data_IF_819789492581
#
_entry.id   IF_819789492581
#
_cell.length_a   1.000
_cell.length_b   1.000
_cell.length_c   1.000
_cell.angle_alpha   90.00
_cell.angle_beta   90.00
_cell.angle_gamma   90.00
#
_symmetry.space_group_name_H-M   'P 1'
#
loop_
_entity.id
_entity.type
_entity.pdbx_description
1 polymer ?
#
# COMPACT_ATOMS: atom_id res chain seq x y z
N UNK A 1 50.91 20.12 -18.08
CA UNK A 1 50.24 18.95 -18.03
C UNK A 1 49.95 19.03 -19.56
N UNK A 2 49.66 17.83 -20.26
CA UNK A 2 49.27 17.37 -21.34
C UNK A 2 47.24 17.73 -20.93
N UNK A 3 46.90 18.33 -21.45
CA UNK A 3 45.00 18.22 -21.95
C UNK A 3 44.20 17.02 -21.76
N UNK A 4 44.87 15.86 -22.11
CA UNK A 4 44.42 14.32 -22.24
C UNK A 4 44.50 13.87 -20.49
N UNK A 5 45.80 14.10 -19.67
CA UNK A 5 45.39 13.65 -17.86
C UNK A 5 43.97 14.12 -17.19
N UNK A 6 43.91 15.45 -17.70
CA UNK A 6 42.66 16.08 -16.78
C UNK A 6 41.38 15.00 -17.37
N UNK A 7 41.28 14.83 -18.73
CA UNK A 7 39.57 13.87 -19.32
C UNK A 7 39.61 12.52 -18.46
N UNK A 8 40.98 11.97 -18.46
CA UNK A 8 41.12 10.87 -18.20
C UNK A 8 40.37 10.57 -16.61
N UNK A 9 40.69 12.07 -15.63
CA UNK A 9 40.39 11.85 -14.00
C UNK A 9 39.04 12.06 -13.78
N UNK A 10 38.73 13.04 -14.70
CA UNK A 10 36.72 13.45 -15.05
C UNK A 10 35.99 12.15 -15.14
N UNK A 11 36.83 11.42 -16.23
CA UNK A 11 35.96 10.12 -16.56
C UNK A 11 35.61 9.69 -15.50
N UNK A 12 37.37 8.45 -14.97
CA UNK A 12 37.15 7.74 -13.65
C UNK A 12 36.30 8.80 -12.69
N UNK A 13 36.29 9.77 -12.35
CA UNK A 13 35.85 10.31 -11.40
C UNK A 13 34.41 9.89 -11.84
N UNK A 14 33.22 10.10 -12.79
CA UNK A 14 32.48 10.12 -12.93
C UNK A 14 31.99 8.41 -13.24
N UNK A 15 32.51 7.81 -13.35
CA UNK A 15 32.74 6.43 -13.43
C UNK A 15 32.47 5.28 -11.92
N UNK A 16 32.94 6.14 -10.96
CA UNK A 16 33.36 5.97 -9.57
C UNK A 16 31.99 6.63 -8.93
N UNK A 17 31.22 7.83 -9.06
CA UNK A 17 30.01 7.74 -8.57
C UNK A 17 29.13 7.45 -9.15
N UNK A 18 28.98 7.21 -10.24
CA UNK A 18 27.77 6.00 -10.71
C UNK A 18 27.90 4.52 -10.50
N UNK A 19 28.83 3.82 -9.79
CA UNK A 19 28.97 2.58 -9.31
C UNK A 19 28.49 2.72 -7.79
N UNK A 20 28.80 3.67 -7.31
CA UNK A 20 28.22 4.33 -5.84
C UNK A 20 27.05 4.97 -5.96
N UNK A 21 25.96 5.43 -6.78
CA UNK A 21 24.95 5.29 -6.74
C UNK A 21 23.87 4.60 -6.77
N UNK A 22 25.07 3.35 -7.99
CA UNK A 22 24.11 1.73 -8.28
C UNK A 22 24.24 1.09 -7.02
N UNK A 23 25.09 1.32 -5.81
CA UNK A 23 25.11 0.23 -5.01
C UNK A 23 24.47 0.91 -3.64
N UNK A 24 24.10 2.06 -3.62
CA UNK A 24 23.04 2.45 -2.90
C UNK A 24 21.23 2.24 -3.48
N UNK A 25 21.19 2.21 -4.63
CA UNK A 25 20.23 1.66 -4.92
C UNK A 25 19.95 0.56 -4.94
N UNK A 26 21.04 -0.72 -5.12
CA UNK A 26 21.04 -2.08 -4.75
C UNK A 26 20.59 -2.57 -3.36
N UNK A 27 21.10 -1.97 -2.75
CA UNK A 27 20.74 -1.73 -0.73
C UNK A 27 19.64 -1.22 -0.49
N UNK A 28 18.42 -0.15 -1.00
CA UNK A 28 17.27 -0.21 -0.46
C UNK A 28 16.52 -1.91 -1.00
N UNK A 29 16.50 -2.51 -2.22
CA UNK A 29 15.98 -3.49 -2.41
C UNK A 29 16.64 -5.18 -1.62
N UNK A 30 18.07 -4.92 -1.45
CA UNK A 30 18.51 -5.87 -0.41
C UNK A 30 17.65 -5.37 1.42
N UNK A 31 17.80 -4.51 1.35
CA UNK A 31 16.84 -4.25 2.80
C UNK A 31 15.59 -5.22 2.83
N UNK A 32 14.77 -4.56 1.70
CA UNK A 32 13.37 -4.65 1.50
C UNK A 32 13.43 -6.84 1.77
N UNK A 33 14.32 -7.10 0.88
CA UNK A 33 14.58 -8.77 0.91
C UNK A 33 14.85 -9.17 2.31
N UNK A 34 15.79 -8.85 3.41
CA UNK A 34 15.94 -9.06 4.54
C UNK A 34 14.95 -8.86 5.46
N UNK A 35 14.36 -7.99 5.49
CA UNK A 35 13.11 -7.47 6.37
C UNK A 35 12.10 -8.96 5.67
N UNK A 36 11.85 -8.88 4.52
CA UNK A 36 11.20 -9.71 4.12
C UNK A 36 11.33 -11.27 4.69
N UNK A 37 12.64 -11.43 5.15
CA UNK A 37 12.92 -13.44 5.33
C UNK A 37 13.59 -13.63 4.61
N UNK A 38 14.05 -12.89 2.80
CA UNK A 38 13.76 -13.16 1.59
C UNK A 38 15.60 -13.54 1.41
N UNK A 39 16.52 -14.23 0.74
CA UNK A 39 18.08 -14.14 0.31
C UNK A 39 17.81 -12.71 -0.26
N UNK A 40 18.83 -11.80 -0.28
CA UNK A 40 19.49 -11.09 -0.39
C UNK A 40 20.72 -11.53 -1.52
N UNK A 41 20.89 -9.94 -2.06
CA UNK A 41 21.34 -10.23 -3.24
C UNK A 41 23.22 -10.90 -3.45
N UNK A 42 23.67 -11.59 -4.68
CA UNK A 42 24.58 -12.08 -4.28
C UNK A 42 25.74 -10.88 -4.49
N UNK A 43 26.95 -10.98 -2.99
CA UNK A 43 27.50 -10.05 -2.92
C UNK A 43 26.96 -8.71 -1.88
N UNK A 44 25.85 -8.65 -1.90
CA UNK A 44 25.28 -7.83 -0.95
C UNK A 44 25.91 -7.45 0.51
N UNK A 45 26.84 -6.45 0.93
CA UNK A 45 27.04 -6.24 2.24
C UNK A 45 26.17 -6.67 3.46
N UNK A 46 24.86 -6.87 3.04
CA UNK A 46 23.86 -7.52 4.01
C UNK A 46 23.65 -8.62 4.22
N UNK A 47 24.32 -9.77 2.96
CA UNK A 47 24.25 -11.19 3.46
C UNK A 47 25.08 -11.92 4.84
N UNK A 48 25.73 -11.27 5.29
CA UNK A 48 26.81 -11.27 6.65
C UNK A 48 25.56 -11.29 7.83
N UNK A 49 24.08 -11.08 7.32
CA UNK A 49 22.71 -11.14 8.61
C UNK A 49 22.44 -12.17 8.71
N UNK A 50 22.20 -12.79 7.58
CA UNK A 50 21.76 -13.89 6.92
C UNK A 50 22.19 -14.87 7.51
N UNK A 51 23.56 -15.47 8.42
CA UNK A 51 23.48 -16.17 9.40
C UNK A 51 23.49 -15.89 10.35
N UNK A 52 22.82 -15.37 10.79
CA UNK A 52 22.49 -14.92 12.28
C UNK A 52 21.39 -15.34 12.55
N UNK A 53 21.02 -16.40 13.89
CA UNK A 53 19.94 -17.43 14.39
C UNK A 53 19.04 -16.55 14.66
N UNK A 54 18.75 -14.86 15.00
CA UNK A 54 17.18 -14.32 14.85
C UNK A 54 16.61 -14.32 13.39
N UNK A 55 17.52 -13.56 12.70
CA UNK A 55 17.46 -13.72 10.88
C UNK A 55 16.64 -15.16 10.17
N UNK A 56 17.30 -16.35 10.96
CA UNK A 56 16.92 -17.47 9.87
C UNK A 56 15.43 -17.99 10.70
N UNK A 57 15.47 -17.42 11.77
CA UNK A 57 14.52 -18.05 12.47
C UNK A 57 13.09 -16.90 11.72
N UNK A 58 13.41 -15.51 11.68
CA UNK A 58 12.40 -14.73 11.11
C UNK A 58 12.28 -15.20 9.83
N UNK A 59 12.97 -15.64 8.95
CA UNK A 59 12.70 -15.56 7.30
C UNK A 59 12.04 -17.16 7.77
N UNK A 60 12.15 -18.05 8.39
CA UNK A 60 11.32 -19.18 8.73
C UNK A 60 10.05 -19.39 8.92
N UNK A 61 9.45 -18.23 9.59
CA UNK A 61 8.14 -18.00 10.38
C UNK A 61 7.40 -17.03 9.38
N UNK A 62 8.09 -16.46 8.64
CA UNK A 62 7.52 -15.61 7.56
C UNK A 62 6.85 -16.27 6.37
N UNK A 63 8.02 -17.28 5.62
CA UNK A 63 7.89 -18.20 4.87
C UNK A 63 7.06 -18.94 5.05
N UNK A 64 6.61 -19.45 5.95
CA UNK A 64 5.43 -20.28 6.59
C UNK A 64 3.96 -19.57 6.62
N UNK A 65 4.34 -18.57 7.23
CA UNK A 65 2.96 -17.41 7.09
C UNK A 65 2.54 -17.39 5.72
N UNK A 66 3.64 -16.50 4.58
CA UNK A 66 3.39 -16.09 3.23
C UNK A 66 2.91 -17.05 2.27
N UNK A 67 3.36 -18.50 2.49
CA UNK A 67 2.83 -19.60 1.70
C UNK A 67 1.31 -19.83 2.23
N UNK A 68 1.01 -19.89 3.04
CA UNK A 68 -0.06 -20.14 3.91
C UNK A 68 -1.19 -19.02 3.48
N UNK A 69 -0.65 -17.44 2.90
CA UNK A 69 -1.66 -16.68 3.06
C UNK A 69 -1.57 -16.74 1.37
N UNK A 70 -0.67 -16.98 0.92
CA UNK A 70 -0.29 -16.92 -0.91
C UNK A 70 -1.35 -17.55 -1.46
N UNK A 71 -1.01 -19.52 -0.70
CA UNK A 71 -2.05 -20.37 -1.73
C UNK A 71 -3.65 -20.74 -0.94
N UNK A 72 -3.76 -19.68 0.50
CA UNK A 72 -5.00 -19.90 0.68
C UNK A 72 -6.00 -18.73 0.22
N UNK A 73 -5.34 -17.50 0.13
CA UNK A 73 -6.04 -16.30 0.06
C UNK A 73 -5.52 -15.66 -1.58
N UNK A 74 -4.45 -15.01 -1.11
CA UNK A 74 -4.17 -14.59 -2.30
C UNK A 74 -4.35 -15.04 -3.87
N UNK A 75 -3.65 -16.55 -4.10
CA UNK A 75 -4.10 -17.01 -5.05
C UNK A 75 -5.56 -16.49 -5.71
N UNK A 76 -6.66 -16.98 -5.12
CA UNK A 76 -7.73 -17.06 -5.01
C UNK A 76 -8.15 -15.49 -5.53
N UNK A 77 -7.74 -14.60 -4.76
CA UNK A 77 -7.68 -12.94 -5.16
C UNK A 77 -7.40 -12.45 -6.86
N UNK A 78 -6.63 -12.77 -6.98
CA UNK A 78 -5.43 -12.81 -8.21
C UNK A 78 -6.20 -13.58 -9.40
N UNK A 79 -7.13 -14.78 -9.62
CA UNK A 79 -7.58 -15.63 -10.16
C UNK A 79 -9.42 -14.39 -9.92
N UNK A 80 -9.66 -14.24 -9.23
CA UNK A 80 -10.88 -13.17 -8.81
C UNK A 80 -10.16 -12.09 -9.77
N UNK A 81 -9.44 -11.25 -9.66
CA UNK A 81 -9.42 -9.69 -9.84
C UNK A 81 -9.12 -10.37 -11.65
N UNK A 82 -8.46 -10.58 -12.13
CA UNK A 82 -8.00 -10.83 -13.49
C UNK A 82 -9.61 -11.47 -14.32
N UNK A 83 -10.55 -11.92 -13.56
CA UNK A 83 -12.02 -12.25 -14.36
C UNK A 83 -12.92 -11.71 -14.30
N UNK A 84 -12.79 -10.05 -13.31
CA UNK A 84 -13.45 -9.56 -13.12
C UNK A 84 -13.29 -8.13 -13.08
N UNK A 85 -12.08 -7.48 -13.54
CA UNK A 85 -11.06 -6.22 -13.68
C UNK A 85 -10.47 -6.23 -15.00
N UNK A 86 -11.01 -6.33 -15.78
CA UNK A 86 -10.78 -6.44 -17.14
C UNK A 86 -9.77 -5.42 -17.24
N UNK A 87 -10.25 -4.21 -16.87
CA UNK A 87 -10.16 -2.88 -17.66
C UNK A 87 -9.45 -2.01 -16.78
N UNK A 88 -8.34 -2.03 -15.83
CA UNK A 88 -8.41 -1.37 -14.52
C UNK A 88 -7.69 -0.25 -15.27
N UNK A 89 -7.87 1.57 -14.44
CA UNK A 89 -7.40 2.51 -14.81
C UNK A 89 -5.73 2.46 -14.07
N UNK A 90 -4.50 3.77 -14.99
CA UNK A 90 -3.33 3.34 -14.51
C UNK A 90 -3.14 3.74 -12.92
N UNK A 91 -4.51 4.71 -12.81
CA UNK A 91 -3.84 4.73 -10.91
C UNK A 91 -5.10 4.49 -10.35
N UNK A 92 -4.53 3.87 -9.28
CA UNK A 92 -5.29 3.08 -7.84
C UNK A 92 -4.89 4.32 -6.44
N UNK A 93 -6.72 4.39 -6.14
CA UNK A 93 -6.78 5.31 -5.45
C UNK A 93 -7.09 4.09 -3.97
N UNK A 94 -6.20 4.01 -2.99
CA UNK A 94 -6.58 3.33 -1.86
C UNK A 94 -6.33 3.87 -0.59
N UNK A 95 -7.26 4.55 -0.36
CA UNK A 95 -8.25 5.52 1.00
C UNK A 95 -8.11 4.79 2.01
N UNK A 96 -8.32 4.76 3.54
CA UNK A 96 -7.84 3.97 4.57
C UNK A 96 -7.36 3.10 4.77
N UNK A 97 -5.89 2.99 3.66
CA UNK A 97 -5.58 1.56 3.47
C UNK A 97 -4.64 1.63 4.58
N UNK A 98 -3.94 2.14 4.95
CA UNK A 98 -2.59 1.95 5.56
C UNK A 98 -1.70 1.47 4.67
N UNK A 99 -0.47 0.71 5.63
CA UNK A 99 0.09 0.68 4.39
C UNK A 99 0.48 -0.86 3.34
N UNK A 100 -1.27 -0.85 3.35
CA UNK A 100 -1.53 -2.43 2.43
C UNK A 100 -1.47 -2.09 1.11
N UNK A 101 -0.09 -2.28 0.53
CA UNK A 101 0.42 -2.65 -0.64
C UNK A 101 0.03 -4.18 -1.07
N UNK A 102 0.07 -4.66 -0.15
CA UNK A 102 -0.32 -6.31 -0.29
C UNK A 102 -1.90 -6.74 -1.56
N UNK A 103 -2.71 -6.02 -0.36
CA UNK A 103 -4.41 -6.12 -1.78
C UNK A 103 -3.97 -5.51 -2.16
N UNK A 104 -4.08 -4.07 -2.16
CA UNK A 104 -3.62 -3.07 -3.66
C UNK A 104 -3.23 -4.04 -4.60
N UNK A 105 -1.99 -4.43 -4.89
CA UNK A 105 -0.94 -5.01 -5.45
C UNK A 105 -1.68 -6.62 -5.76
N UNK A 106 -2.57 -7.35 -4.78
CA UNK A 106 -2.95 -8.48 -5.34
C UNK A 106 -4.34 -8.34 -6.64
N UNK A 107 -4.99 -7.36 -5.98
CA UNK A 107 -6.59 -6.65 -6.42
C UNK A 107 -6.32 -6.14 -8.36
N UNK A 108 -4.96 -5.10 -8.00
CA UNK A 108 -4.45 -4.32 -9.11
C UNK A 108 -3.21 -4.53 -9.46
N UNK A 109 -2.97 -5.66 -9.84
CA UNK A 109 -1.17 -5.73 -10.33
C UNK A 109 -0.85 -5.05 -11.81
N UNK A 110 -2.12 -4.46 -12.31
CA UNK A 110 -1.73 -3.43 -13.77
C UNK A 110 -1.63 -2.41 -13.10
N UNK A 111 -1.84 -1.96 -11.95
CA UNK A 111 -1.78 -0.04 -12.21
C UNK A 111 -0.04 0.15 -12.07
N UNK A 112 -0.19 1.14 -13.05
CA UNK A 112 1.28 2.05 -12.70
C UNK A 112 1.58 2.90 -11.46
N UNK A 113 0.71 3.33 -11.23
CA UNK A 113 0.63 4.50 -9.82
C UNK A 113 -0.50 4.15 -8.80
N UNK A 114 0.27 3.54 -7.42
CA UNK A 114 -1.11 3.25 -6.33
C UNK A 114 -0.34 4.38 -5.25
N UNK A 115 -1.65 4.71 -4.99
CA UNK A 115 -2.11 6.12 -4.03
C UNK A 115 -2.19 5.44 -2.89
N UNK A 116 -1.95 5.47 -1.48
CA UNK A 116 -2.02 4.88 -0.25
C UNK A 116 -2.40 6.05 0.52
N UNK A 117 -3.81 6.03 1.04
CA UNK A 117 -3.46 6.82 2.64
C UNK A 117 -3.81 6.36 3.82
N UNK A 118 -3.42 6.73 4.70
CA UNK A 118 -3.98 6.49 6.41
C UNK A 118 -3.18 7.37 7.45
N UNK A 119 -3.77 7.01 8.70
CA UNK A 119 -3.34 8.00 9.77
C UNK A 119 -1.70 7.60 10.61
N UNK A 120 -1.22 6.06 9.89
CA UNK A 120 0.00 5.85 10.40
C UNK A 120 0.76 6.52 9.77
N UNK A 121 2.17 7.11 10.76
CA UNK A 121 3.39 7.68 10.59
C UNK A 121 3.92 7.16 9.35
N UNK A 122 4.68 7.72 8.65
CA UNK A 122 5.02 7.00 7.14
C UNK A 122 6.65 5.99 7.80
N UNK A 123 7.35 7.01 8.74
CA UNK A 123 8.50 6.51 9.26
C UNK A 123 9.88 6.55 8.37
N UNK A 124 10.40 6.17 8.64
CA UNK A 124 11.87 5.99 8.07
C UNK A 124 12.82 5.08 6.85
N UNK A 125 13.11 5.60 6.01
CA UNK A 125 13.67 4.78 5.24
C UNK A 125 14.28 3.63 6.05
N UNK A 126 14.45 1.99 5.74
CA UNK A 126 15.06 1.30 6.28
C UNK A 126 16.36 1.26 6.77
N UNK A 127 17.34 1.49 7.19
CA UNK A 127 18.69 0.87 7.22
C UNK A 127 18.83 0.01 7.97
N UNK A 128 19.48 -1.13 7.79
CA UNK A 128 19.89 -2.27 8.12
C UNK A 128 21.24 -2.50 8.66
N UNK A 129 21.18 -2.30 9.87
CA UNK A 129 22.52 -2.96 10.65
C UNK A 129 22.74 -3.88 11.60
N UNK A 130 23.52 -4.26 12.81
CA UNK A 130 23.71 -5.25 13.61
C UNK A 130 22.51 -5.52 14.64
N UNK A 131 21.99 -4.35 14.60
CA UNK A 131 20.79 -4.44 15.82
C UNK A 131 19.07 -4.41 15.17
N UNK A 132 19.14 -4.10 13.53
CA UNK A 132 17.82 -4.62 13.27
C UNK A 132 17.35 -6.30 13.30
N UNK A 133 18.19 -7.30 14.03
CA UNK A 133 17.64 -8.40 14.27
C UNK A 133 16.78 -8.19 15.62
N UNK A 134 16.96 -7.37 16.44
CA UNK A 134 16.11 -6.95 17.55
C UNK A 134 14.56 -6.16 17.11
N UNK A 135 14.41 -6.06 16.03
CA UNK A 135 13.02 -5.14 15.67
C UNK A 135 12.35 -5.90 14.87
N UNK A 136 13.45 -6.79 14.45
CA UNK A 136 12.10 -8.42 13.74
C UNK A 136 10.93 -8.90 14.39
N UNK A 137 10.71 -9.26 15.85
CA UNK A 137 9.87 -9.25 16.48
C UNK A 137 8.72 -8.48 16.33
N UNK A 138 9.13 -7.70 16.06
CA UNK A 138 7.98 -6.28 16.15
C UNK A 138 7.36 -6.42 15.27
N UNK A 139 8.55 -6.35 13.88
CA UNK A 139 7.97 -6.26 12.30
C UNK A 139 7.28 -7.38 12.09
N UNK A 140 7.20 -8.50 12.95
CA UNK A 140 6.22 -9.58 12.43
C UNK A 140 4.97 -9.05 13.49
N UNK A 141 5.04 -9.22 14.12
CA UNK A 141 4.51 -8.77 15.69
C UNK A 141 2.68 -7.90 14.40
N UNK A 142 3.42 -6.31 14.01
CA UNK A 142 2.61 -5.25 13.07
C UNK A 142 2.41 -6.18 12.11
N UNK A 143 2.59 -6.91 11.35
CA UNK A 143 2.23 -7.44 10.29
C UNK A 143 1.13 -8.89 10.54
N UNK A 144 1.06 -9.16 11.80
CA UNK A 144 0.10 -11.10 12.20
C UNK A 144 -0.83 -10.05 11.83
N UNK A 145 -1.84 -9.03 11.71
CA UNK A 145 -3.28 -9.12 11.29
C UNK A 145 -3.20 -8.98 10.19
N UNK A 146 -2.75 -8.41 9.43
CA UNK A 146 -2.79 -8.50 7.43
C UNK A 146 -2.34 -9.86 7.36
N UNK A 147 -1.60 -10.82 7.68
CA UNK A 147 -1.37 -11.55 7.26
C UNK A 147 -2.29 -12.80 7.76
N UNK A 148 -3.02 -13.02 8.32
CA UNK A 148 -4.25 -13.76 9.05
C UNK A 148 -5.38 -13.23 8.85
N UNK A 149 -5.66 -12.06 9.08
CA UNK A 149 -7.22 -11.60 8.68
C UNK A 149 -7.09 -10.41 7.80
N UNK A 150 -6.86 -10.33 6.70
CA UNK A 150 -6.39 -9.40 5.34
C UNK A 150 -6.41 -8.06 5.97
N UNK A 151 -6.23 -7.51 7.33
CA UNK A 151 -6.11 -5.98 7.95
C UNK A 151 -5.50 -5.42 8.22
N UNK A 152 -5.00 -4.72 8.65
CA UNK A 152 -3.77 -3.94 9.94
C UNK A 152 -5.09 -3.27 10.76
N UNK A 153 -4.66 -3.47 11.93
CA UNK A 153 -5.03 -2.59 13.12
C UNK A 153 -4.25 -1.70 13.49
N UNK A 154 -4.40 -0.66 13.18
CA UNK A 154 -3.68 0.80 13.60
C UNK A 154 -2.80 0.88 15.07
N UNK A 155 -3.56 0.72 16.21
CA UNK A 155 -3.16 0.53 17.23
C UNK A 155 -2.08 -0.56 17.38
N UNK A 156 -2.05 -1.82 16.70
CA UNK A 156 -1.02 -2.71 16.70
C UNK A 156 0.51 -2.20 15.94
N UNK A 157 0.21 -1.37 14.72
CA UNK A 157 1.23 -1.06 14.32
C UNK A 157 1.86 0.59 15.07
N UNK A 158 1.56 1.18 15.58
CA UNK A 158 1.63 2.10 16.59
C UNK A 158 2.11 1.30 17.51
N UNK A 159 2.13 0.98 18.38
CA UNK A 159 2.70 -0.11 19.38
C UNK A 159 3.86 -0.55 19.11
N UNK A 160 3.99 -1.02 17.91
CA UNK A 160 5.13 -2.12 17.64
C UNK A 160 6.19 -1.27 16.79
N UNK A 161 6.13 -0.33 15.59
CA UNK A 161 6.84 0.67 14.90
C UNK A 161 6.47 2.31 15.44
N UNK A 162 6.85 2.12 16.73
CA UNK A 162 6.86 3.67 17.05
C UNK A 162 8.07 4.38 17.21
N UNK A 163 8.48 5.37 17.31
CA UNK A 163 9.36 6.22 17.39
C UNK A 163 10.34 5.72 18.59
N UNK A 164 11.95 5.89 18.49
CA UNK A 164 12.49 5.58 19.03
C UNK A 164 12.69 3.96 18.66
N UNK A 165 12.19 2.87 17.97
CA UNK A 165 12.33 1.61 17.48
C UNK A 165 13.38 1.86 15.88
N UNK A 166 14.29 0.41 15.84
CA UNK A 166 15.06 0.37 14.81
C UNK A 166 14.25 0.75 13.41
N UNK A 167 13.40 0.05 13.38
CA UNK A 167 11.93 0.63 12.44
C UNK A 167 11.36 0.84 12.84
N UNK A 168 10.54 2.16 11.83
CA UNK A 168 10.24 2.79 12.37
C UNK A 168 8.76 3.33 11.76
N UNK A 169 7.40 3.24 11.83
CA UNK A 169 5.88 3.45 10.61
C UNK A 169 5.96 2.61 9.75
N UNK A 170 5.46 3.02 8.48
CA UNK A 170 4.78 2.16 7.73
C UNK A 170 5.77 1.58 6.16
N UNK A 171 6.97 2.55 6.19
CA UNK A 171 7.82 2.18 5.57
C UNK A 171 9.36 0.80 5.17
N UNK A 172 8.87 0.31 6.60
CA UNK A 172 9.70 -1.38 6.59
C UNK A 172 8.50 -2.28 6.22
N UNK A 173 7.11 -1.81 6.53
CA UNK A 173 6.28 -3.21 5.89
C UNK A 173 5.88 -3.03 4.44
N UNK A 174 5.92 -1.62 3.86
CA UNK A 174 6.00 -1.45 2.33
C UNK A 174 6.85 -2.61 1.66
N UNK A 175 8.18 -1.69 2.19
CA UNK A 175 8.91 -2.81 2.00
C UNK A 175 9.24 -4.32 2.08
N UNK A 176 8.54 -4.92 2.82
CA UNK A 176 8.32 -6.36 3.41
C UNK A 176 7.45 -6.68 1.79
N UNK A 177 6.12 -6.05 1.85
CA UNK A 177 5.17 -6.38 0.97
C UNK A 177 5.47 -6.43 -0.54
N UNK A 178 6.27 -5.28 -1.28
CA UNK A 178 7.26 -5.09 -2.35
C UNK A 178 7.84 -5.96 -2.59
N UNK A 179 9.20 -6.90 -1.72
CA UNK A 179 9.79 -7.72 -1.62
C UNK A 179 8.88 -8.69 -2.26
N UNK A 180 7.71 -9.48 -1.08
CA UNK A 180 6.67 -10.71 -0.86
C UNK A 180 6.81 -10.60 -2.17
N UNK A 181 5.87 -9.78 -3.35
CA UNK A 181 4.97 -9.79 -4.44
C UNK A 181 6.25 -9.49 -5.83
N UNK A 182 7.40 -9.94 -5.33
CA UNK A 182 8.63 -10.42 -6.07
C UNK A 182 8.76 -8.84 -6.73
N UNK A 183 8.86 -7.49 -6.46
CA UNK A 183 8.87 -6.31 -7.20
C UNK A 183 10.45 -6.09 -6.24
N UNK A 184 11.12 -5.33 -7.53
CA UNK A 184 12.23 -4.82 -7.44
C UNK A 184 12.36 -3.00 -7.00
N UNK A 185 12.66 -2.76 -5.98
CA UNK A 185 12.77 -1.18 -5.33
C UNK A 185 13.78 -0.60 -5.81
N UNK A 186 13.66 0.03 -7.04
CA UNK A 186 14.43 0.74 -7.40
C UNK A 186 15.13 2.43 -6.44
N UNK A 187 13.85 3.40 -6.26
CA UNK A 187 14.19 4.51 -5.14
C UNK A 187 13.18 4.48 -4.06
N UNK A 188 13.71 5.02 -2.90
CA UNK A 188 12.48 5.42 -1.54
C UNK A 188 12.74 6.88 -1.57
N UNK A 189 11.87 7.34 -1.24
CA UNK A 189 12.10 8.82 -1.05
C UNK A 189 11.08 9.22 -0.30
N UNK A 190 11.30 10.09 0.94
CA UNK A 190 10.03 10.84 1.93
C UNK A 190 9.96 12.26 1.20
N UNK A 191 8.64 13.03 1.54
CA UNK A 191 7.91 13.98 0.58
C UNK A 191 7.47 14.48 1.46
N UNK A 192 7.60 16.11 1.37
CA UNK A 192 6.54 16.51 2.07
C UNK A 192 5.26 17.29 0.99
N UNK A 193 3.77 17.20 1.21
CA UNK A 193 2.92 17.41 0.61
C UNK A 193 2.60 18.76 0.72
N UNK A 194 2.70 19.91 -0.33
CA UNK A 194 2.60 21.14 0.05
C UNK A 194 0.72 21.16 -0.74
N UNK A 195 0.02 21.94 -0.09
CA UNK A 195 -1.12 22.36 -0.25
C UNK A 195 -2.18 22.59 -2.07
N UNK A 196 -1.24 22.90 -2.80
CA UNK A 196 -1.72 22.97 -4.19
C UNK A 196 -1.31 20.77 -4.64
N UNK A 197 -1.06 20.11 -4.03
CA UNK A 197 -0.85 18.60 -4.52
C UNK A 197 0.99 18.84 -5.02
N UNK A 198 1.99 19.83 -4.85
CA UNK A 198 2.77 19.05 -5.04
C UNK A 198 3.82 18.75 -4.07
N UNK A 199 4.76 17.65 -4.24
CA UNK A 199 5.66 16.80 -3.25
C UNK A 199 7.03 17.56 -3.34
N UNK A 200 7.65 17.49 -2.69
CA UNK A 200 8.95 18.10 -1.86
C UNK A 200 9.56 16.99 -1.63
N UNK A 201 10.58 16.74 -1.58
CA UNK A 201 11.47 15.62 -1.01
C UNK A 201 11.99 16.16 0.18
N UNK A 202 12.12 15.39 1.20
CA UNK A 202 12.43 15.49 2.20
C UNK A 202 14.22 15.24 2.35
N UNK A 203 14.83 16.12 2.36
CA UNK A 203 16.47 16.13 2.75
C UNK A 203 16.93 14.96 3.93
N UNK A 204 18.01 14.80 3.72
CA UNK A 204 18.11 13.59 5.17
C UNK A 204 18.56 14.19 6.17
N UNK A 205 19.21 15.49 6.20
CA UNK A 205 19.78 16.36 6.70
C UNK A 205 18.69 16.83 7.85
N UNK A 206 17.31 16.94 7.30
CA UNK A 206 16.50 17.40 8.35
C UNK A 206 15.78 16.02 9.13
N UNK A 207 16.01 14.71 9.00
CA UNK A 207 15.85 13.43 9.94
C UNK A 207 15.81 14.12 10.93
N UNK A 208 16.04 14.64 11.83
CA UNK A 208 15.82 15.12 13.69
C UNK A 208 14.76 14.31 13.78
N UNK A 209 14.99 14.53 15.27
CA UNK A 209 13.30 13.95 16.08
C UNK A 209 12.13 14.35 16.23
N UNK A 210 11.94 14.81 14.99
CA UNK A 210 10.51 15.49 14.01
C UNK A 210 10.01 14.82 13.42
N UNK A 211 10.74 13.84 12.76
CA UNK A 211 10.45 13.34 11.52
C UNK A 211 9.41 12.62 11.01
N UNK A 212 8.58 11.84 12.43
CA UNK A 212 7.04 11.28 12.19
C UNK A 212 5.99 12.70 11.86
N UNK A 213 6.88 14.30 11.89
CA UNK A 213 5.66 15.33 12.50
C UNK A 213 5.62 15.97 10.63
N UNK A 214 6.89 15.60 9.93
CA UNK A 214 7.51 16.89 8.82
C UNK A 214 7.09 15.92 7.69
N UNK A 215 6.75 14.77 7.18
CA UNK A 215 7.35 13.88 6.16
C UNK A 215 5.30 13.34 5.98
N UNK A 216 4.91 14.01 5.16
CA UNK A 216 3.56 13.40 4.45
C UNK A 216 3.74 12.72 4.30
N UNK A 217 4.13 11.61 3.10
CA UNK A 217 4.52 10.68 2.57
C UNK A 217 5.76 10.40 2.23
N UNK A 218 5.55 9.30 1.53
CA UNK A 218 6.50 8.31 1.11
C UNK A 218 6.44 8.34 -0.40
N UNK A 219 7.21 7.80 -1.51
CA UNK A 219 7.65 7.79 -2.98
C UNK A 219 8.43 6.34 -2.84
N UNK A 220 8.37 5.33 -3.51
CA UNK A 220 8.73 3.99 -3.46
C UNK A 220 8.22 4.11 -5.03
N UNK A 221 9.48 3.91 -5.79
CA UNK A 221 9.68 3.38 -7.36
C UNK A 221 10.37 2.00 -7.51
N UNK A 222 9.32 1.26 -8.25
CA UNK A 222 9.91 -0.30 -8.27
C UNK A 222 9.61 -1.12 -9.48
N UNK A 223 10.44 -2.18 -9.70
CA UNK A 223 10.26 -2.32 -11.15
C UNK A 223 9.16 -3.92 -10.65
N UNK A 224 8.77 -4.77 -11.94
CA UNK A 224 8.05 -5.90 -11.90
C UNK A 224 9.24 -6.73 -12.06
N UNK A 225 9.11 -7.79 -12.25
CA UNK A 225 10.39 -9.16 -13.06
C UNK A 225 10.18 -8.98 -14.19
N UNK A 226 9.31 -8.46 -15.18
CA UNK A 226 9.53 -8.41 -16.61
C UNK A 226 10.09 -6.56 -16.89
N UNK A 227 10.67 -5.57 -16.32
CA UNK A 227 11.19 -4.48 -16.04
C UNK A 227 10.36 -3.31 -15.84
N UNK A 228 9.18 -3.69 -16.18
CA UNK A 228 8.40 -2.22 -15.54
C UNK A 228 8.45 -2.03 -14.55
N UNK A 229 8.54 -0.38 -14.59
CA UNK A 229 8.75 0.49 -13.46
C UNK A 229 7.13 1.05 -13.14
N UNK A 230 6.67 0.68 -11.85
CA UNK A 230 5.90 1.43 -10.96
C UNK A 230 5.79 2.41 -9.81
N UNK A 231 5.04 3.03 -9.68
CA UNK A 231 4.71 3.84 -8.62
C UNK A 231 4.46 3.90 -7.22
N UNK A 232 4.45 3.83 -6.30
CA UNK A 232 3.72 3.29 -4.93
C UNK A 232 3.61 4.70 -4.00
N UNK A 233 2.79 5.89 -3.53
CA UNK A 233 2.67 6.77 -3.19
C UNK A 233 1.80 6.63 -1.63
N UNK A 234 2.62 6.79 -0.74
CA UNK A 234 2.18 6.27 0.72
C UNK A 234 1.61 8.03 1.61
N UNK A 235 0.13 7.96 1.62
CA UNK A 235 0.40 9.47 2.42
C UNK A 235 -0.09 9.48 3.92
N UNK A 236 0.38 9.85 4.57
CA UNK A 236 0.41 9.82 6.56
C UNK A 236 -0.65 10.79 6.43
N UNK A 237 -1.93 11.04 6.62
CA UNK A 237 -2.83 12.37 6.68
C UNK A 237 -4.26 11.53 7.49
N UNK A 238 -5.05 12.56 7.65
CA UNK A 238 -6.34 12.35 7.99
C UNK A 238 -6.98 12.74 7.10
N UNK A 239 -8.27 11.78 6.88
CA UNK A 239 -9.04 11.88 5.40
C UNK A 239 -10.62 12.34 5.96
N UNK A 240 -10.43 12.77 7.39
CA UNK A 240 -11.40 13.29 7.65
C UNK A 240 -12.12 14.24 6.62
N UNK A 241 -13.11 15.26 6.87
CA UNK A 241 -13.84 16.22 6.42
C UNK A 241 -12.13 17.95 6.64
N UNK A 242 -12.19 18.22 8.06
CA UNK A 242 -11.27 18.98 8.34
C UNK A 242 -9.91 18.55 7.89
N UNK A 243 -9.77 17.60 8.18
CA UNK A 243 -8.30 17.17 7.81
C UNK A 243 -8.01 16.99 6.51
N UNK A 244 -8.27 16.73 5.61
CA UNK A 244 -8.44 16.81 4.14
C UNK A 244 -8.39 17.64 2.99
N UNK A 245 -8.64 18.48 3.95
CA UNK A 245 -9.50 19.89 3.65
C UNK A 245 -8.23 21.28 3.54
N UNK A 246 -7.53 20.52 4.61
CA UNK A 246 -6.25 20.86 4.94
C UNK A 246 -4.55 20.57 4.40
N UNK A 247 -4.70 19.51 3.62
CA UNK A 247 -3.94 19.13 3.23
C UNK A 247 -3.90 19.52 1.61
N UNK A 248 -2.93 19.06 0.82
CA UNK A 248 -2.77 18.90 -0.73
C UNK A 248 -3.40 17.64 -1.37
N UNK A 249 -4.02 16.75 -0.94
CA UNK A 249 -3.87 15.48 -0.93
C UNK A 249 -4.91 15.35 -2.29
N UNK A 250 -5.93 15.82 -1.98
CA UNK A 250 -6.96 15.55 -3.30
C UNK A 250 -6.56 16.43 -4.42
N UNK A 251 -5.32 17.92 -4.65
CA UNK A 251 -5.02 18.82 -5.69
C UNK A 251 -4.00 17.44 -6.31
N UNK A 252 -3.60 16.09 -5.38
CA UNK A 252 -2.44 15.30 -5.93
C UNK A 252 -3.21 14.67 -6.92
N UNK A 253 -4.04 13.81 -6.02
CA UNK A 253 -4.86 12.85 -6.29
C UNK A 253 -5.54 13.14 -8.25
N UNK A 254 -6.38 14.45 -7.90
CA UNK A 254 -6.92 15.12 -9.63
C UNK A 254 -5.90 15.05 -10.67
N UNK A 255 -4.48 15.59 -10.25
CA UNK A 255 -3.24 15.45 -11.24
C UNK A 255 -3.51 14.14 -11.59
N UNK A 256 -3.64 13.19 -10.90
CA UNK A 256 -3.52 11.82 -11.62
C UNK A 256 -4.98 10.84 -11.92
N UNK A 257 -6.00 11.33 -12.02
CA UNK A 257 -7.29 11.14 -12.53
C UNK A 257 -7.24 10.83 -14.13
N UNK A 258 -7.94 10.45 -14.63
CA UNK A 258 -9.14 9.03 -13.85
C UNK A 258 -8.43 7.81 -13.28
N UNK A 259 -9.07 7.26 -12.14
CA UNK A 259 -8.33 6.35 -11.58
C UNK A 259 -9.67 5.16 -11.15
N UNK A 260 -8.88 4.25 -10.72
CA UNK A 260 -10.06 2.79 -9.77
C UNK A 260 -9.94 3.12 -8.57
N UNK A 261 -10.66 2.67 -7.96
CA UNK A 261 -10.62 2.94 -5.99
C UNK A 261 -11.11 1.51 -5.47
N UNK A 262 -10.15 1.32 -4.49
CA UNK A 262 -10.34 0.03 -4.17
C UNK A 262 -10.43 0.55 -2.20
N UNK A 263 -11.54 -0.14 -1.63
CA UNK A 263 -11.84 0.16 0.06
C UNK A 263 -12.17 -1.03 0.35
N UNK A 264 -11.27 -1.44 1.58
CA UNK A 264 -11.34 -2.75 2.26
C UNK A 264 -11.39 -2.12 3.52
N UNK A 265 -12.10 -3.03 4.70
CA UNK A 265 -11.79 -2.14 6.10
C UNK A 265 -11.71 -0.58 6.46
N UNK A 266 -12.59 0.17 5.73
CA UNK A 266 -13.04 1.47 5.87
C UNK A 266 -13.58 1.78 7.10
N UNK A 267 -13.85 1.66 8.46
CA UNK A 267 -14.79 1.64 9.42
C UNK A 267 -15.41 1.86 9.41
N UNK A 268 -16.61 1.94 7.97
CA UNK A 268 -17.31 2.55 7.80
C UNK A 268 -17.27 4.04 7.99
N UNK A 269 -16.76 4.79 7.85
CA UNK A 269 -16.42 6.18 7.86
C UNK A 269 -17.17 7.22 7.08
N UNK A 270 -17.37 6.92 5.69
CA UNK A 270 -17.83 7.17 4.94
C UNK A 270 -19.39 7.40 4.81
N UNK A 271 -19.84 6.17 5.93
CA UNK A 271 -21.61 6.10 5.99
C UNK A 271 -22.23 7.52 6.92
N UNK A 272 -21.25 8.05 7.53
CA UNK A 272 -21.49 9.31 8.16
C UNK A 272 -21.18 10.68 7.75
N UNK A 273 -21.28 11.79 8.76
CA UNK A 273 -21.15 12.94 8.51
C UNK A 273 -19.60 13.27 8.76
N UNK A 274 -18.64 13.97 8.31
CA UNK A 274 -17.27 14.25 8.44
C UNK A 274 -16.33 13.19 7.71
N UNK A 275 -16.66 12.52 6.69
CA UNK A 275 -15.68 11.98 5.50
C UNK A 275 -16.43 12.11 4.27
N UNK A 276 -17.37 13.43 4.10
CA UNK A 276 -17.90 13.53 3.11
C UNK A 276 -17.09 13.94 2.06
N UNK A 277 -16.34 15.10 2.03
CA UNK A 277 -15.23 15.51 1.22
C UNK A 277 -14.51 14.09 0.42
N UNK A 278 -13.63 13.12 1.24
CA UNK A 278 -13.26 12.24 0.69
C UNK A 278 -13.91 11.18 -0.07
N UNK A 279 -15.53 10.88 0.41
CA UNK A 279 -16.06 9.72 -0.22
C UNK A 279 -16.96 10.20 -1.56
N UNK A 280 -16.78 12.15 -1.70
CA UNK A 280 -17.65 12.31 -2.70
C UNK A 280 -16.43 12.83 -3.85
N UNK A 281 -14.94 12.69 -3.58
CA UNK A 281 -13.92 12.77 -4.32
C UNK A 281 -14.01 11.30 -4.90
N UNK A 282 -13.98 10.52 -4.54
CA UNK A 282 -13.64 9.05 -4.94
C UNK A 282 -14.65 8.76 -6.00
N UNK A 283 -16.14 9.36 -5.44
CA UNK A 283 -17.28 8.70 -6.75
C UNK A 283 -17.31 9.71 -7.89
N UNK A 284 -16.50 11.16 -7.75
CA UNK A 284 -16.44 11.73 -8.94
C UNK A 284 -15.35 11.25 -9.64
N UNK A 285 -14.08 10.88 -9.33
CA UNK A 285 -12.70 10.70 -9.88
C UNK A 285 -12.87 9.17 -10.37
N UNK A 286 -13.48 7.52 -9.67
CA UNK A 286 -13.27 6.78 -9.88
C UNK A 286 -14.15 6.01 -11.28
N UNK A 287 -13.29 5.36 -11.90
CA UNK A 287 -13.94 4.52 -13.17
C UNK A 287 -14.84 3.29 -12.80
N UNK A 288 -14.05 2.85 -11.71
CA UNK A 288 -14.34 1.35 -10.91
C UNK A 288 -14.02 1.59 -9.85
N UNK A 289 -14.78 1.40 -8.64
CA UNK A 289 -14.92 1.38 -7.30
C UNK A 289 -14.89 -0.69 -6.98
N UNK A 290 -13.96 -0.92 -6.27
CA UNK A 290 -14.21 -2.04 -5.84
C UNK A 290 -13.96 -2.21 -4.10
N UNK A 291 -14.64 -2.54 -3.25
CA UNK A 291 -15.02 -2.04 -2.16
C UNK A 291 -15.77 -3.82 -1.19
N UNK A 292 -15.96 -3.61 0.07
CA UNK A 292 -16.40 -4.26 0.78
C UNK A 292 -17.31 -3.60 1.60
N UNK A 293 -18.11 -3.89 2.30
CA UNK A 293 -19.27 -3.27 2.66
C UNK A 293 -19.24 -2.06 4.10
N UNK A 294 -17.92 -1.95 3.95
CA UNK A 294 -17.29 -0.89 4.86
C UNK A 294 -16.78 0.29 4.14
N UNK A 295 -16.90 0.73 3.21
CA UNK A 295 -16.52 1.31 1.86
C UNK A 295 -17.85 2.67 1.81
N UNK A 296 -17.94 2.78 0.75
CA UNK A 296 -18.72 3.95 0.05
C UNK A 296 -19.95 3.43 0.24
N UNK A 297 -21.35 3.97 0.90
CA UNK A 297 -22.65 3.13 0.91
C UNK A 297 -23.12 3.75 -0.35
N UNK A 298 -24.25 2.66 -0.60
CA UNK A 298 -24.86 2.79 -1.94
C UNK A 298 -25.74 4.55 -1.68
N UNK A 299 -25.99 4.87 -1.11
CA UNK A 299 -27.01 6.09 -1.23
C UNK A 299 -25.89 7.02 -1.85
N UNK A 300 -24.50 7.02 -1.70
CA UNK A 300 -24.20 8.18 -2.12
C UNK A 300 -23.32 8.38 -4.03
N UNK A 301 -23.95 6.66 -4.09
CA UNK A 301 -23.72 6.93 -5.62
C UNK A 301 -25.46 7.40 -6.78
N UNK A 302 -24.92 8.36 -7.32
CA UNK A 302 -26.47 8.68 -8.17
C UNK A 302 -26.82 7.41 -8.78
N UNK A 303 -28.35 7.43 -8.58
CA UNK A 303 -28.87 6.72 -9.54
C UNK A 303 -28.87 6.55 -10.90
N UNK A 304 -28.50 5.71 -12.01
CA UNK A 304 -28.43 5.30 -13.22
C UNK A 304 -26.83 5.69 -14.03
N UNK A 305 -26.09 6.59 -12.71
CA UNK A 305 -24.40 6.58 -13.07
C UNK A 305 -23.41 5.53 -13.08
N UNK A 306 -24.18 4.54 -12.25
CA UNK A 306 -23.46 3.45 -11.98
C UNK A 306 -24.23 2.09 -12.12
N UNK A 307 -23.74 0.60 -12.62
CA UNK A 307 -23.68 0.08 -12.39
C UNK A 307 -22.82 -1.27 -11.14
N UNK A 308 -23.58 -1.89 -10.52
CA UNK A 308 -23.21 -2.81 -9.21
C UNK A 308 -23.03 -4.31 -9.74
N UNK A 309 -21.88 -4.93 -9.63
CA UNK A 309 -21.58 -6.23 -9.55
C UNK A 309 -21.13 -7.11 -8.44
N UNK A 310 -22.65 -7.64 -6.96
CA UNK A 310 -22.13 -7.95 -6.22
C UNK A 310 -21.15 -9.33 -6.06
N UNK A 311 -20.62 -9.57 -5.06
CA UNK A 311 -19.79 -10.98 -5.04
C UNK A 311 -19.85 -11.32 -3.65
N UNK A 312 -19.97 -12.63 -3.13
CA UNK A 312 -20.18 -12.82 -1.41
C UNK A 312 -21.50 -12.82 -0.88
N UNK A 313 -21.60 -12.27 -0.03
CA UNK A 313 -22.79 -12.32 1.37
C UNK A 313 -22.49 -10.84 2.10
N UNK A 314 -23.58 -10.26 1.83
CA UNK A 314 -23.71 -9.13 3.10
C UNK A 314 -24.89 -9.68 3.82
N UNK A 315 -24.02 -10.03 5.22
CA UNK A 315 -24.62 -10.10 6.43
C UNK A 315 -25.18 -8.99 7.22
N UNK A 316 -24.72 -8.80 7.89
CA UNK A 316 -24.85 -7.27 8.77
C UNK A 316 -23.03 -6.55 9.39
N UNK A 317 -23.24 -5.15 8.91
CA UNK A 317 -22.36 -4.44 9.68
C UNK A 317 -21.70 -4.92 10.75
N UNK A 318 -20.38 -4.69 11.02
CA UNK A 318 -19.74 -5.06 12.28
C UNK A 318 -20.56 -4.40 13.27
N UNK A 319 -20.59 -5.58 14.71
CA UNK A 319 -21.76 -4.87 15.86
C UNK A 319 -21.03 -3.38 16.80
N UNK A 320 -19.55 -3.01 16.06
CA UNK A 320 -19.20 -1.90 16.32
C UNK A 320 -19.50 -0.90 15.34
N UNK A 321 -20.58 -0.95 14.66
CA UNK A 321 -21.02 -0.30 13.94
C UNK A 321 -22.14 -0.30 13.35
N UNK A 322 -23.40 -0.39 14.56
CA UNK A 322 -24.84 -0.97 14.22
C UNK A 322 -25.44 -0.12 13.28
N UNK A 323 -25.34 0.82 12.80
CA UNK A 323 -26.39 2.27 12.17
C UNK A 323 -25.63 2.27 10.82
N UNK A 324 -25.19 1.61 10.35
CA UNK A 324 -24.02 0.91 8.46
C UNK A 324 -25.17 0.05 8.05
N UNK A 325 -26.10 -0.53 8.44
CA UNK A 325 -26.90 -1.37 7.89
C UNK A 325 -27.64 -0.77 6.30
N UNK A 326 -27.86 -1.20 5.13
CA UNK A 326 -28.11 -0.99 4.02
C UNK A 326 -29.12 -2.30 3.28
N UNK A 327 -30.23 -2.25 3.58
CA UNK A 327 -31.38 -2.62 2.96
C UNK A 327 -31.02 -2.81 1.61
N UNK A 328 -30.92 -2.02 0.58
CA UNK A 328 -30.29 -2.08 -0.81
C UNK A 328 -29.25 -3.19 -0.84
N UNK A 329 -28.19 -2.16 0.05
CA UNK A 329 -27.42 -3.63 -0.30
C UNK A 329 -27.60 -4.91 -0.01
N UNK A 330 -28.50 -5.42 1.04
CA UNK A 330 -28.91 -6.47 1.77
C UNK A 330 -29.60 -7.01 0.49
N UNK A 331 -30.34 -6.62 0.05
CA UNK A 331 -31.46 -7.30 -1.50
C UNK A 331 -30.60 -7.47 -2.55
N UNK A 332 -29.61 -6.55 -3.00
CA UNK A 332 -28.46 -6.61 -4.15
C UNK A 332 -27.78 -7.84 -3.99
N UNK A 333 -27.20 -8.15 -2.82
CA UNK A 333 -26.65 -9.24 -1.94
C UNK A 333 -27.39 -10.60 -2.21
N UNK A 334 -28.66 -10.81 -2.03
CA UNK A 334 -29.39 -12.21 -2.06
C UNK A 334 -29.27 -13.05 -3.19
N UNK A 335 -28.67 -12.61 -4.62
CA UNK A 335 -28.42 -13.50 -5.36
C UNK A 335 -26.78 -13.27 -6.13
N UNK A 336 -26.06 -12.79 -5.38
CA UNK A 336 -24.69 -12.91 -5.71
C UNK A 336 -23.81 -13.77 -5.92
N UNK A 337 -22.80 -14.43 -6.12
CA UNK A 337 -22.04 -15.46 -6.81
C UNK A 337 -21.15 -14.97 -5.24
N UNK A 338 -20.67 -16.49 -5.26
CA UNK A 338 -20.28 -16.88 -3.68
C UNK A 338 -18.54 -16.63 -4.00
N UNK A 339 -18.15 -15.89 -3.36
CA UNK A 339 -16.35 -15.59 -2.92
C UNK A 339 -15.87 -16.94 -2.26
N UNK A 340 -15.04 -17.33 -3.05
CA UNK A 340 -14.21 -18.56 -2.24
C UNK A 340 -12.79 -18.09 -1.77
N UNK A 341 -12.90 -16.77 -1.33
CA UNK A 341 -12.30 -16.08 -0.31
C UNK A 341 -12.44 -14.82 0.73
N UNK A 342 -11.82 -14.79 1.56
CA UNK A 342 -12.20 -14.07 2.56
C UNK A 342 -11.13 -12.48 2.45
N UNK A 343 -12.30 -11.19 2.82
CA UNK A 343 -11.70 -9.71 2.25
C UNK A 343 -12.29 -8.97 3.41
N UNK A 344 -11.65 -8.12 3.99
CA UNK A 344 -11.79 -6.57 4.74
C UNK A 344 -12.08 -7.47 6.31
N UNK A 345 -13.00 -7.20 6.80
CA UNK A 345 -13.49 -7.17 8.07
C UNK A 345 -13.91 -8.36 8.36
N UNK A 346 -14.71 -8.93 7.14
CA UNK A 346 -14.76 -10.55 6.88
C UNK A 346 -14.42 -11.74 5.91
N UNK A 347 -13.15 -11.72 7.17
CA UNK A 347 -12.16 -12.46 6.73
C UNK A 347 -12.40 -13.88 6.33
N UNK A 348 -13.24 -14.54 6.23
CA UNK A 348 -13.46 -15.84 6.12
C UNK A 348 -14.13 -15.73 4.79
N UNK A 349 -14.54 -16.60 3.60
CA UNK A 349 -14.77 -16.32 2.49
C UNK A 349 -16.65 -16.54 2.88
N UNK A 350 -16.86 -17.22 3.29
CA UNK A 350 -18.71 -17.90 3.54
C UNK A 350 -19.70 -16.18 4.16
N UNK A 351 -18.51 -15.48 4.90
CA UNK A 351 -19.30 -14.34 5.28
C UNK A 351 -18.67 -12.79 4.51
N UNK A 352 -17.68 -13.33 3.64
CA UNK A 352 -17.23 -11.98 2.83
C UNK A 352 -18.03 -11.17 1.85
N UNK A 353 -17.52 -10.31 1.62
CA UNK A 353 -18.67 -9.28 0.21
C UNK A 353 -17.70 -8.30 -0.28
N UNK A 354 -17.59 -8.39 -1.66
CA UNK A 354 -17.11 -7.61 -2.35
C UNK A 354 -18.36 -6.82 -3.59
N UNK A 355 -17.93 -5.73 -3.71
CA UNK A 355 -19.26 -4.69 -4.68
C UNK A 355 -17.75 -4.27 -5.84
N UNK A 356 -17.99 -4.81 -7.19
CA UNK A 356 -17.56 -3.78 -7.86
C UNK A 356 -18.79 -2.57 -8.40
N UNK A 357 -18.62 -1.69 -8.71
CA UNK A 357 -19.37 -0.02 -8.97
C UNK A 357 -18.43 0.40 -9.73
N UNK A 358 -18.91 0.47 -11.45
CA UNK A 358 -18.53 0.40 -12.84
C UNK A 358 -19.37 1.72 -12.95
N UNK A 359 -18.71 2.58 -13.58
CA UNK A 359 -19.29 4.07 -13.71
C UNK A 359 -19.95 3.80 -15.51
N UNK A 360 -20.86 4.20 -15.28
CA UNK A 360 -22.22 4.28 -17.26
C UNK A 360 -21.75 5.06 -18.08
N UNK A 361 -21.76 4.48 -19.46
CA UNK A 361 -21.24 5.82 -19.92
C UNK A 361 -19.44 6.24 -20.80
N UNK A 362 -18.92 5.87 -19.85
CA UNK A 362 -17.34 5.82 -20.14
C UNK A 362 -16.96 4.64 -20.73
N UNK A 363 -16.18 4.69 -21.81
CA UNK A 363 -15.32 3.58 -22.51
C UNK A 363 -14.28 2.95 -21.96
N UNK A 364 -14.10 2.15 -22.49
CA UNK A 364 -12.74 1.28 -21.55
C UNK A 364 -11.41 2.07 -22.92
N UNK A 365 -10.59 3.17 -22.09
CA UNK A 365 -9.13 3.61 -22.72
C UNK A 365 -9.89 4.95 -22.63
N UNK A 366 -11.07 5.58 -22.48
CA UNK A 366 -11.10 7.31 -21.70
C UNK A 366 -10.32 7.65 -20.64
#
# INVERSE_FOLDING_TARGET
>A
MPRGMKAILLALGALLLATAAARAEASANDAARLLAGMPVSAGSPLARYQSDPAWRQHAQVFDAAWKKLDEGQLAKVRAWAEENLKHPQPTLYYMFSGPDFLYANTFFPKAKTYVLAGLEAVGEIPEIDGRTKYALPNLRASMNTVLNISFFITRHMREQLHDGQQLTGTLPILYVFLARAGKEIKSAEIFQLEKDGTIKPVERAHRGRAFGKYGSGAKIVFADPDGTERTLYYFSTDLSDPGVKTTGLLSFCEKLAPADSFLKSASYLMHGSGFDTIREFLVAHSRTIVQDDSGIPLRAFKDGEWTFHPFGSYLYPLGIFPNTFQPRMKAMFAKAPKLDFGVGYRHRAHESNLMIAVRNGVKAGD
#
